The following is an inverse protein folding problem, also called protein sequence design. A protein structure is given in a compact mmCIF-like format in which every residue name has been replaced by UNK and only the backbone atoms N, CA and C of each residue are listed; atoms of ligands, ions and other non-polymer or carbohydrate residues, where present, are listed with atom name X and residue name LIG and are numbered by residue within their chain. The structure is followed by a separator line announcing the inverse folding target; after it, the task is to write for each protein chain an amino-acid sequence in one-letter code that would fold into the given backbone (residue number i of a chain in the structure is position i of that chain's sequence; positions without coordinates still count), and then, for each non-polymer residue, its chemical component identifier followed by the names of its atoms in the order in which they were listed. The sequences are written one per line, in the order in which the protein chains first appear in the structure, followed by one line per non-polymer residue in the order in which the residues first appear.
data_IF_063753878281
#
_entry.id   IF_063753878281
#
_cell.length_a   1.000
_cell.length_b   1.000
_cell.length_c   1.000
_cell.angle_alpha   90.00
_cell.angle_beta   90.00
_cell.angle_gamma   90.00
#
_symmetry.space_group_name_H-M   'P 1'
#
loop_
_entity.id
_entity.type
_entity.pdbx_description
1 polymer ?
#
# COMPACT_ATOMS: atom_id res chain seq x y z
N UNK A 1 -11.00 0.34 2.71
CA UNK A 1 -9.98 1.03 3.50
C UNK A 1 -9.56 2.06 2.79
N UNK A 2 -9.21 3.12 3.19
CA UNK A 2 -8.53 4.02 2.46
C UNK A 2 -7.11 4.04 2.03
N UNK A 3 -6.80 4.28 0.63
CA UNK A 3 -5.82 4.72 0.45
C UNK A 3 -4.79 5.20 1.50
N UNK A 4 -3.48 5.17 1.13
CA UNK A 4 -2.56 6.09 2.24
C UNK A 4 -2.43 6.61 1.10
N UNK A 5 -2.66 8.54 1.14
CA UNK A 5 -2.08 9.34 -0.05
C UNK A 5 -0.74 10.44 0.66
N UNK A 6 -1.06 11.69 1.01
CA UNK A 6 -0.04 12.15 1.57
C UNK A 6 -0.23 12.87 3.00
N UNK A 7 0.44 13.83 3.48
CA UNK A 7 0.04 14.39 5.00
C UNK A 7 0.42 14.29 6.11
N UNK A 8 1.11 13.44 6.33
CA UNK A 8 1.65 13.49 7.42
C UNK A 8 3.17 12.37 7.17
N UNK A 9 3.89 12.16 8.19
CA UNK A 9 5.43 11.45 8.00
C UNK A 9 5.20 9.94 6.97
N UNK A 10 4.46 9.36 6.92
CA UNK A 10 4.59 8.15 6.42
C UNK A 10 4.88 8.17 4.63
N UNK A 11 4.71 9.39 4.30
CA UNK A 11 4.64 10.14 2.95
C UNK A 11 5.80 9.29 2.51
N UNK A 12 7.22 10.07 3.17
CA UNK A 12 8.51 9.90 2.61
C UNK A 12 8.38 7.84 2.99
N UNK A 13 8.29 7.64 3.94
CA UNK A 13 8.64 6.14 3.97
C UNK A 13 7.40 5.18 3.25
N UNK A 14 6.55 5.57 3.28
CA UNK A 14 5.39 4.78 2.18
C UNK A 14 5.86 5.35 0.48
N UNK A 15 5.86 6.26 0.02
CA UNK A 15 5.70 6.47 -1.06
C UNK A 15 6.91 7.03 -1.62
N UNK A 16 8.20 7.08 -1.45
CA UNK A 16 9.61 7.24 -2.00
C UNK A 16 10.52 6.35 -1.44
N UNK A 17 10.05 5.61 -0.70
CA UNK A 17 11.42 4.49 0.04
C UNK A 17 10.45 2.75 -0.32
N UNK A 18 8.68 3.00 -0.53
CA UNK A 18 8.38 1.69 -0.54
C UNK A 18 8.83 1.19 0.61
N UNK A 19 8.14 1.79 1.62
CA UNK A 19 8.79 1.39 3.49
C UNK A 19 6.84 0.95 3.93
N UNK A 20 6.54 -0.55 4.12
CA UNK A 20 4.84 -0.96 4.38
C UNK A 20 4.78 0.02 5.75
N UNK A 21 3.97 1.02 5.34
CA UNK A 21 3.50 2.28 6.47
C UNK A 21 1.87 1.73 6.44
N UNK A 22 1.50 2.42 8.16
CA UNK A 22 0.25 2.54 8.90
C UNK A 22 -0.21 4.07 9.32
N UNK A 23 -0.92 4.30 8.66
CA UNK A 23 -1.97 5.77 9.75
C UNK A 23 -3.31 4.89 10.25
N UNK A 24 -3.53 5.07 11.58
CA UNK A 24 -4.23 4.70 12.05
C UNK A 24 -4.92 5.51 13.18
N UNK A 25 -6.13 5.65 13.24
CA UNK A 25 -6.67 6.44 13.95
C UNK A 25 -8.21 6.71 13.88
N UNK A 26 -9.05 7.28 14.79
CA UNK A 26 -10.38 7.82 14.98
C UNK A 26 -10.69 9.37 14.76
N UNK A 27 -11.50 9.36 13.58
CA UNK A 27 -12.26 9.91 13.02
C UNK A 27 -13.35 10.47 13.51
N UNK A 28 -13.97 12.10 13.27
CA UNK A 28 -15.15 12.33 13.77
C UNK A 28 -15.98 12.82 12.60
N UNK A 29 -16.50 11.78 11.65
CA UNK A 29 -17.17 11.87 10.33
C UNK A 29 -15.77 12.09 9.17
N UNK A 30 -16.77 12.21 8.27
CA UNK A 30 -15.53 12.23 6.88
C UNK A 30 -15.06 13.40 6.29
N UNK A 31 -14.93 14.63 6.98
CA UNK A 31 -14.46 16.20 7.33
C UNK A 31 -13.45 15.87 8.23
N UNK A 32 -12.58 17.40 7.88
CA UNK A 32 -11.24 17.77 8.96
C UNK A 32 -12.13 17.89 10.54
N UNK A 33 -12.21 17.64 11.56
CA UNK A 33 -12.43 18.06 12.94
C UNK A 33 -12.07 19.58 12.69
N UNK A 34 -13.36 20.80 13.17
CA UNK A 34 -13.47 21.11 13.07
C UNK A 34 -12.77 23.16 13.76
N UNK A 35 -11.77 22.40 14.51
CA UNK A 35 -10.90 23.02 15.26
C UNK A 35 -9.42 22.82 14.56
N UNK A 36 -8.94 22.31 13.63
CA UNK A 36 -7.80 21.89 13.21
C UNK A 36 -7.04 23.32 12.18
N UNK A 37 -5.68 22.88 12.73
CA UNK A 37 -4.69 24.37 12.67
C UNK A 37 -5.10 25.44 12.88
N UNK A 38 -6.14 25.66 13.94
CA UNK A 38 -6.92 26.97 14.76
C UNK A 38 -6.06 26.96 16.58
N UNK A 39 -6.20 27.91 16.59
CA UNK A 39 -5.77 28.34 18.25
C UNK A 39 -6.87 27.73 19.48
N UNK A 40 -7.97 27.15 18.72
CA UNK A 40 -8.93 26.75 19.64
C UNK A 40 -8.69 25.08 19.39
N UNK A 41 -7.48 24.52 18.78
CA UNK A 41 -7.34 22.82 19.11
C UNK A 41 -6.16 23.01 20.60
N UNK A 42 -7.13 22.92 21.24
CA UNK A 42 -6.94 23.08 22.89
C UNK A 42 -7.04 21.56 23.57
N UNK A 43 -6.38 21.53 25.06
CA UNK A 43 -7.04 20.45 26.07
C UNK A 43 -8.39 20.59 26.44
N UNK A 44 -9.38 21.83 26.67
CA UNK A 44 -10.65 21.89 27.00
C UNK A 44 -11.22 21.86 25.81
N UNK A 45 -11.10 21.68 24.07
CA UNK A 45 -11.67 21.34 23.25
C UNK A 45 -11.56 19.75 23.35
N UNK A 46 -10.68 19.23 23.51
CA UNK A 46 -10.24 17.83 23.24
C UNK A 46 -11.09 16.93 24.64
N UNK A 47 -11.46 17.44 26.11
CA UNK A 47 -11.90 16.89 27.12
C UNK A 47 -13.46 17.31 27.20
N UNK A 48 -13.65 17.90 26.78
CA UNK A 48 -15.06 18.65 26.16
C UNK A 48 -15.80 18.00 25.15
N UNK A 49 -14.91 17.82 24.37
CA UNK A 49 -16.06 17.63 22.80
C UNK A 49 -15.15 16.74 22.34
N UNK A 50 -13.72 16.53 21.84
CA UNK A 50 -12.95 15.92 20.92
C UNK A 50 -13.21 14.70 21.27
N UNK A 51 -12.68 14.12 22.68
CA UNK A 51 -12.20 12.58 22.75
C UNK A 51 -12.71 13.00 24.70
N UNK A 52 -13.47 13.14 25.19
CA UNK A 52 -14.14 13.06 26.53
C UNK A 52 -13.74 12.03 26.85
N UNK A 53 -13.04 11.96 28.26
CA UNK A 53 -12.24 10.92 29.24
C UNK A 53 -11.22 10.04 27.92
N UNK A 54 -10.77 10.38 27.38
CA UNK A 54 -9.77 10.43 26.53
C UNK A 54 -9.75 8.47 26.09
N UNK A 55 -10.96 8.45 25.66
CA UNK A 55 -11.42 6.58 25.73
C UNK A 55 -11.02 6.18 24.30
N UNK A 56 -10.64 6.91 22.97
CA UNK A 56 -10.31 7.00 21.97
C UNK A 56 -8.64 6.94 21.73
N UNK A 57 -8.25 8.06 22.00
CA UNK A 57 -6.79 7.92 22.67
C UNK A 57 -6.46 6.86 23.25
N UNK A 58 -6.88 6.36 24.79
CA UNK A 58 -6.60 5.16 25.05
C UNK A 58 -6.63 4.04 24.23
N UNK A 59 -7.27 3.86 23.39
CA UNK A 59 -7.89 2.78 22.52
C UNK A 59 -7.12 2.34 21.16
N UNK A 60 -6.46 3.48 20.65
CA UNK A 60 -5.40 3.88 19.73
C UNK A 60 -3.96 3.21 20.17
N UNK A 61 -3.74 3.74 21.76
CA UNK A 61 -2.17 3.66 21.96
C UNK A 61 -2.43 1.95 22.08
N UNK A 62 -3.46 1.52 22.40
CA UNK A 62 -3.41 0.13 22.72
C UNK A 62 -3.37 -0.63 21.46
N UNK A 63 -3.97 -0.16 19.92
CA UNK A 63 -3.74 -0.83 18.84
C UNK A 63 -2.70 -0.59 18.05
N UNK A 64 -1.91 0.86 18.46
CA UNK A 64 -0.34 0.93 18.10
C UNK A 64 0.22 -0.29 19.00
N UNK A 65 0.57 -0.17 20.29
CA UNK A 65 1.04 -1.05 21.03
C UNK A 65 0.75 -2.67 20.32
N UNK A 66 0.04 -3.28 20.45
CA UNK A 66 -0.80 -4.20 20.13
C UNK A 66 0.02 -4.26 18.38
N UNK A 67 -0.24 -3.90 17.61
CA UNK A 67 0.39 -3.76 16.65
C UNK A 67 2.00 -3.99 16.41
N UNK A 68 2.42 -3.04 17.19
CA UNK A 68 4.36 -2.83 17.44
C UNK A 68 4.79 -4.17 17.70
N UNK A 69 4.05 -5.03 18.95
CA UNK A 69 4.05 -6.02 19.56
C UNK A 69 4.11 -7.38 18.60
N UNK A 70 3.00 -7.24 17.77
CA UNK A 70 3.03 -8.34 16.50
C UNK A 70 4.28 -8.34 15.62
N UNK A 71 4.55 -7.02 15.05
CA UNK A 71 5.44 -7.00 13.92
C UNK A 71 7.18 -7.30 15.30
N UNK A 72 7.44 -7.13 15.92
CA UNK A 72 8.61 -7.05 16.52
C UNK A 72 8.61 -8.81 17.12
N UNK A 73 7.79 -9.60 17.15
CA UNK A 73 8.01 -10.47 18.61
C UNK A 73 6.59 -12.11 17.37
N UNK A 74 6.13 -11.57 16.15
CA UNK A 74 5.32 -12.84 15.47
C UNK A 74 7.01 -13.33 14.75
N UNK A 75 7.24 -14.70 14.33
CA UNK A 75 8.14 -15.28 14.14
C UNK A 75 8.09 -14.92 12.26
N UNK A 76 6.65 -14.92 11.75
CA UNK A 76 6.55 -14.05 10.44
C UNK A 76 5.59 -13.12 10.63
N UNK A 77 6.22 -12.12 10.12
CA UNK A 77 5.95 -10.96 10.08
C UNK A 77 4.65 -10.80 9.47
N UNK A 78 2.75 -10.08 10.05
CA UNK A 78 1.63 -10.60 9.48
C UNK A 78 1.71 -9.56 8.44
N UNK A 79 2.27 -9.65 7.58
CA UNK A 79 1.79 -8.66 6.12
C UNK A 79 1.46 -9.70 4.88
N UNK A 80 0.34 -9.23 4.48
CA UNK A 80 -0.75 -9.92 3.35
C UNK A 80 -0.87 -9.54 2.20
N UNK A 81 -0.36 -10.15 0.92
CA UNK A 81 -0.26 -9.46 -0.60
C UNK A 81 -1.57 -9.64 -1.76
N UNK A 82 -2.17 -10.98 -0.77
CA UNK A 82 -3.36 -11.45 -1.73
C UNK A 82 -4.43 -10.74 -1.67
N UNK A 83 -4.65 -9.61 -1.16
CA UNK A 83 -5.69 -8.22 -1.46
C UNK A 83 -5.41 -6.78 -2.72
N UNK A 84 -3.77 -6.65 -2.48
CA UNK A 84 -3.13 -6.07 -3.77
C UNK A 84 -4.02 -6.32 -5.13
N UNK A 85 -4.15 -7.44 -5.93
CA UNK A 85 -4.84 -7.92 -6.64
C UNK A 85 -6.21 -7.66 -6.54
N UNK A 86 -7.02 -7.87 -6.39
CA UNK A 86 -8.31 -7.12 -5.88
C UNK A 86 -8.25 -5.50 -6.28
N UNK A 87 -7.69 -4.99 -5.59
CA UNK A 87 -8.18 -3.60 -5.97
C UNK A 87 -7.19 -2.91 -6.53
N UNK A 88 -6.23 -3.52 -7.39
CA UNK A 88 -5.73 -3.39 -8.67
C UNK A 88 -6.80 -3.43 -9.59
N UNK A 89 -7.20 -4.54 -9.71
CA UNK A 89 -8.61 -4.60 -10.43
C UNK A 89 -9.84 -3.36 -10.55
N UNK A 90 -9.86 -3.43 -9.48
CA UNK A 90 -11.53 -2.63 -8.92
C UNK A 90 -10.77 -0.99 -9.58
N UNK A 91 -9.95 -0.42 -9.38
CA UNK A 91 -9.21 0.98 -9.86
C UNK A 91 -8.89 0.80 -11.29
N UNK A 92 -8.76 0.06 -11.77
CA UNK A 92 -8.11 0.44 -12.80
C UNK A 92 -8.93 0.26 -14.24
N UNK A 93 -10.52 -0.31 -13.61
CA UNK A 93 -11.32 -0.80 -14.23
C UNK A 93 -12.00 0.83 -14.94
N UNK A 94 -11.88 2.13 -13.10
CA UNK A 94 -12.49 2.99 -13.12
C UNK A 94 -11.90 3.87 -14.65
N UNK A 95 -10.18 3.53 -14.76
CA UNK A 95 -9.45 4.57 -15.32
C UNK A 95 -9.57 4.09 -17.07
N UNK A 96 -10.08 2.71 -17.55
CA UNK A 96 -9.74 2.48 -18.68
C UNK A 96 -11.68 3.35 -18.95
N UNK A 97 -12.34 3.56 -18.52
CA UNK A 97 -13.55 4.25 -18.48
C UNK A 97 -13.51 5.48 -19.33
N UNK A 98 -12.80 6.09 -18.35
CA UNK A 98 -12.18 7.18 -18.35
C UNK A 98 -11.65 7.92 -19.52
N UNK A 99 -10.55 7.09 -19.94
CA UNK A 99 -9.79 6.92 -20.99
C UNK A 99 -10.17 7.35 -22.78
N UNK A 100 -11.09 5.94 -22.26
CA UNK A 100 -12.08 5.65 -23.50
C UNK A 100 -13.13 7.58 -23.59
N UNK A 101 -13.39 7.80 -22.54
CA UNK A 101 -14.20 8.87 -22.99
C UNK A 101 -13.84 9.93 -23.17
N UNK A 102 -12.11 10.55 -22.95
CA UNK A 102 -11.24 11.02 -23.35
C UNK A 102 -10.86 10.71 -24.60
N UNK A 103 -11.26 9.76 -25.38
CA UNK A 103 -10.98 9.59 -27.01
C UNK A 103 -9.06 9.27 -26.65
N UNK A 104 -8.73 8.74 -25.45
CA UNK A 104 -7.23 8.19 -25.93
C UNK A 104 -7.48 6.56 -25.78
N UNK A 105 -6.55 5.90 -26.77
CA UNK A 105 -6.43 4.95 -26.98
C UNK A 105 -5.42 4.35 -26.31
N UNK A 106 -5.55 4.06 -24.82
CA UNK A 106 -4.42 3.05 -23.80
C UNK A 106 -5.25 1.93 -24.11
N UNK A 107 -3.98 1.08 -24.46
CA UNK A 107 -3.92 -0.74 -24.28
C UNK A 107 -3.29 -1.00 -22.73
N UNK A 108 -4.60 -1.57 -21.91
CA UNK A 108 -4.04 -1.80 -20.55
C UNK A 108 -4.34 -3.54 -20.69
N UNK A 109 -4.37 -3.99 -21.74
CA UNK A 109 -3.86 -5.81 -21.63
C UNK A 109 -2.82 -6.39 -21.00
N UNK A 110 -1.58 -5.80 -21.23
CA UNK A 110 -0.50 -6.18 -20.33
C UNK A 110 -0.34 -6.14 -18.86
N UNK A 111 -1.26 -4.94 -18.73
CA UNK A 111 -1.33 -4.16 -17.35
C UNK A 111 -2.67 -5.76 -16.64
N UNK A 112 -3.53 -5.80 -17.14
CA UNK A 112 -4.54 -6.40 -16.46
C UNK A 112 -3.64 -8.23 -16.75
N UNK A 113 -2.52 -8.68 -17.48
CA UNK A 113 -2.01 -9.50 -17.16
C UNK A 113 -1.19 -9.89 -16.34
N UNK A 114 -0.23 -8.45 -16.04
CA UNK A 114 0.41 -8.34 -14.91
C UNK A 114 0.04 -8.37 -13.56
N UNK A 115 -1.74 -7.86 -13.63
CA UNK A 115 -1.87 -7.84 -12.24
C UNK A 115 -2.64 -8.95 -11.82
N UNK A 116 -3.30 -9.42 -12.89
CA UNK A 116 -3.46 -11.25 -13.21
C UNK A 116 -2.67 -12.15 -12.32
N UNK A 117 -1.13 -12.30 -12.97
CA UNK A 117 -0.03 -12.92 -12.68
C UNK A 117 0.31 -12.24 -11.09
N UNK A 118 0.22 -11.41 -10.61
CA UNK A 118 0.66 -10.87 -9.34
C UNK A 118 -0.55 -11.66 -8.27
N UNK A 119 -1.64 -11.54 -8.57
CA UNK A 119 -2.84 -12.18 -7.79
C UNK A 119 -2.32 -13.16 -7.63
N UNK A 120 -2.38 -14.40 -8.60
CA UNK A 120 -1.90 -15.83 -8.50
C UNK A 120 -0.58 -16.30 -7.87
N UNK A 121 0.42 -15.44 -8.14
CA UNK A 121 1.42 -15.24 -7.25
C UNK A 121 1.76 -14.94 -5.44
N UNK A 122 0.60 -13.94 -5.47
CA UNK A 122 0.45 -13.25 -4.05
C UNK A 122 0.18 -14.40 -2.98
N UNK A 123 -1.42 -15.47 -4.09
CA UNK A 123 -2.14 -16.40 -3.06
C UNK A 123 -1.28 -17.03 -3.03
N UNK A 124 -0.08 -17.96 -3.73
CA UNK A 124 0.65 -19.18 -3.90
C UNK A 124 1.89 -18.75 -3.06
N UNK A 125 1.94 -17.67 -2.84
CA UNK A 125 3.50 -17.32 -1.90
C UNK A 125 2.67 -16.89 -0.40
N UNK A 126 1.42 -16.54 -0.45
CA UNK A 126 0.55 -16.45 0.86
C UNK A 126 0.63 -18.21 1.59
N UNK A 127 0.03 -19.43 0.43
CA UNK A 127 0.20 -20.17 1.24
C UNK A 127 1.11 -21.07 1.76
N UNK A 128 1.94 -20.98 0.65
CA UNK A 128 3.32 -21.55 1.28
C UNK A 128 3.86 -20.54 2.76
N UNK A 129 4.03 -20.01 2.24
CA UNK A 129 3.99 -18.72 4.42
C UNK A 129 3.56 -19.90 5.28
N UNK A 130 2.22 -19.58 4.95
CA UNK A 130 0.97 -20.39 6.11
C UNK A 130 1.52 -21.83 6.75
N UNK A 131 1.82 -22.76 5.48
CA UNK A 131 2.06 -23.81 5.26
C UNK A 131 3.81 -23.85 5.74
N UNK A 132 4.48 -23.46 6.13
CA UNK A 132 5.88 -23.16 6.74
C UNK A 132 5.60 -22.06 8.46
N UNK A 133 4.60 -21.63 8.41
CA UNK A 133 4.05 -21.44 10.19
C UNK A 133 3.55 -22.26 10.55
N UNK A 134 2.57 -22.87 9.55
CA UNK A 134 2.10 -24.27 10.41
C UNK A 134 2.77 -25.77 11.38
N UNK A 135 3.57 -25.40 10.08
CA UNK A 135 5.10 -26.99 10.25
C UNK A 135 5.67 -25.80 11.63
N UNK A 136 5.89 -24.66 11.31
CA UNK A 136 6.90 -24.19 12.50
C UNK A 136 6.16 -24.06 13.92
N UNK A 137 4.90 -23.86 14.16
CA UNK A 137 4.02 -24.00 15.14
C UNK A 137 3.66 -25.41 15.83
N UNK A 138 3.82 -26.95 14.82
CA UNK A 138 3.87 -27.68 15.42
C UNK A 138 4.59 -28.59 16.01
N UNK A 139 5.87 -27.97 15.42
CA UNK A 139 7.20 -28.72 16.47
C UNK A 139 7.73 -27.03 17.12
N UNK A 140 7.10 -27.37 18.43
CA UNK A 140 7.69 -26.77 19.59
C UNK A 140 9.08 -26.50 20.01
N UNK A 141 9.51 -25.64 19.26
CA UNK A 141 11.20 -25.07 20.00
C UNK A 141 12.50 -25.91 18.76
N UNK A 142 11.50 -25.85 17.08
CA UNK A 142 12.88 -26.28 16.31
C UNK A 142 13.13 -24.94 16.15
N UNK A 143 14.19 -25.06 16.66
CA UNK A 143 15.52 -23.18 16.70
C UNK A 143 16.49 -24.40 15.63
N UNK A 144 16.10 -24.72 14.81
CA UNK A 144 17.62 -25.34 14.24
C UNK A 144 17.54 -24.48 12.34
N UNK A 145 18.79 -24.86 12.76
CA UNK A 145 19.88 -23.21 11.89
C UNK A 145 19.01 -23.43 10.66
N UNK A 146 18.26 -24.60 9.92
CA UNK A 146 17.51 -24.50 8.55
C UNK A 146 16.20 -24.26 8.92
N UNK A 147 15.59 -24.31 10.07
CA UNK A 147 14.34 -22.83 10.25
C UNK A 147 14.47 -21.93 10.44
N UNK A 148 15.77 -21.22 11.34
CA UNK A 148 15.86 -19.93 11.19
C UNK A 148 16.50 -19.46 9.77
N UNK A 149 16.74 -20.30 9.01
CA UNK A 149 17.31 -19.75 7.43
C UNK A 149 16.18 -19.45 6.63
N UNK A 150 14.61 -20.95 6.83
CA UNK A 150 13.87 -20.67 5.78
C UNK A 150 12.86 -19.66 6.74
N UNK A 151 12.66 -18.83 7.69
CA UNK A 151 11.82 -18.37 8.34
C UNK A 151 12.97 -16.75 7.80
N UNK A 152 13.40 -16.38 8.18
CA UNK A 152 13.97 -15.31 7.73
C UNK A 152 14.20 -14.88 5.92
N UNK A 153 14.29 -16.13 5.12
CA UNK A 153 14.13 -16.10 3.86
C UNK A 153 12.47 -15.50 3.74
N UNK A 154 11.54 -16.04 4.34
CA UNK A 154 10.50 -15.71 4.21
C UNK A 154 9.29 -14.47 4.95
N UNK A 155 10.32 -13.86 6.02
CA UNK A 155 9.84 -12.38 6.54
C UNK A 155 10.90 -11.20 5.50
N UNK A 156 12.33 -11.97 4.88
CA UNK A 156 12.91 -10.91 3.92
C UNK A 156 12.28 -10.32 2.65
N UNK A 157 11.45 -11.40 2.39
CA UNK A 157 10.56 -11.33 1.17
C UNK A 157 9.16 -10.64 1.36
N UNK A 158 8.71 -10.46 2.68
CA UNK A 158 7.50 -10.04 3.53
C UNK A 158 7.70 -8.53 3.35
N UNK A 159 8.80 -8.22 4.12
CA UNK A 159 9.33 -6.74 4.10
C UNK A 159 9.85 -6.02 2.75
N UNK A 160 10.11 -6.87 1.84
CA UNK A 160 10.73 -6.35 0.86
C UNK A 160 9.63 -5.81 -0.58
N UNK A 161 8.63 -6.48 -0.27
CA UNK A 161 7.78 -6.67 -1.69
C UNK A 161 7.48 -5.69 -2.08
N UNK A 162 7.38 -4.69 -1.45
CA UNK A 162 6.64 -3.02 -1.48
C UNK A 162 7.29 -2.43 -2.04
N UNK A 163 8.78 -2.43 -1.81
CA UNK A 163 9.97 -1.69 -2.85
C UNK A 163 10.01 -2.51 -4.49
N UNK A 164 9.34 -3.59 -4.29
CA UNK A 164 9.35 -3.75 -5.63
C UNK A 164 8.31 -3.19 -6.51
N UNK A 165 7.54 -2.43 -5.70
CA UNK A 165 6.29 -1.53 -6.62
C UNK A 165 6.48 -0.07 -6.63
N UNK A 166 8.09 0.06 -6.67
CA UNK A 166 8.32 1.30 -6.67
C UNK A 166 9.55 1.64 -8.17
N UNK A 167 9.61 2.43 -8.29
CA UNK A 167 10.20 3.33 -9.59
C UNK A 167 10.96 4.20 -9.51
N UNK A 168 12.57 3.78 -9.28
CA UNK A 168 13.29 5.51 -9.75
C UNK A 168 13.32 6.31 -10.15
N UNK A 169 12.73 6.52 -11.64
CA UNK A 169 12.20 7.28 -12.46
C UNK A 169 11.05 7.81 -11.69
N UNK A 170 10.01 7.42 -10.88
CA UNK A 170 9.00 8.10 -9.89
C UNK A 170 7.81 8.29 -10.72
N UNK A 171 6.55 9.12 -10.19
CA UNK A 171 5.71 9.90 -11.21
C UNK A 171 5.68 10.22 -12.13
N UNK A 172 4.46 10.20 -13.29
CA UNK A 172 4.82 11.27 -14.37
C UNK A 172 4.40 12.46 -13.18
N UNK A 173 4.69 14.27 -13.94
CA UNK A 173 4.99 15.27 -13.74
C UNK A 173 5.22 15.10 -11.89
N UNK A 174 5.78 14.11 -11.12
CA UNK A 174 6.39 14.27 -9.47
C UNK A 174 6.97 13.38 -9.51
N UNK A 175 8.70 13.34 -9.46
CA UNK A 175 9.02 11.91 -9.49
C UNK A 175 9.71 11.94 -8.15
N UNK A 176 9.49 12.73 -7.50
CA UNK A 176 9.59 12.28 -6.24
C UNK A 176 9.01 11.35 -5.76
N UNK A 177 7.61 11.49 -5.87
CA UNK A 177 7.12 9.83 -5.29
C UNK A 177 7.61 8.87 -6.57
N UNK A 178 7.43 7.91 -5.74
CA UNK A 178 7.83 6.05 -6.51
C UNK A 178 7.49 5.52 -6.54
N UNK A 179 6.11 4.94 -5.80
CA UNK A 179 5.30 4.19 -5.84
C UNK A 179 4.24 4.41 -6.77
N UNK A 180 4.68 3.06 -7.43
CA UNK A 180 3.32 3.41 -8.46
C UNK A 180 1.94 2.61 -8.49
N UNK A 181 1.42 2.13 -7.53
CA UNK A 181 0.63 1.31 -7.47
C UNK A 181 -0.33 2.09 -6.56
N UNK A 182 -0.23 2.61 -5.10
CA UNK A 182 -0.62 3.37 -4.03
C UNK A 182 0.06 4.64 -4.04
N UNK A 183 -0.60 5.62 -4.38
CA UNK A 183 0.12 6.96 -3.86
C UNK A 183 -1.00 8.44 -3.82
N UNK A 184 -0.81 9.55 -3.33
CA UNK A 184 -1.78 10.62 -3.41
C UNK A 184 -2.46 10.85 -4.85
N UNK A 185 -3.63 11.03 -4.44
CA UNK A 185 -4.12 11.74 -5.80
C UNK A 185 -3.76 13.44 -6.23
N UNK A 186 -3.27 13.62 -7.35
CA UNK A 186 -2.84 15.06 -7.56
C UNK A 186 -3.99 16.11 -6.93
N UNK A 187 -5.02 15.96 -7.44
CA UNK A 187 -6.01 16.91 -6.80
C UNK A 187 -6.77 16.73 -5.72
N UNK A 188 -6.33 15.31 -5.16
CA UNK A 188 -7.52 14.75 -4.06
C UNK A 188 -6.81 15.21 -2.59
N UNK A 189 -5.65 15.64 -2.66
CA UNK A 189 -5.15 16.59 -1.50
C UNK A 189 -4.64 15.05 -0.09
N UNK A 190 -5.07 14.78 0.64
CA UNK A 190 -4.45 13.55 1.51
C UNK A 190 -5.38 12.66 0.94
N UNK A 191 -5.96 12.58 0.30
CA UNK A 191 -6.49 10.73 -0.19
C UNK A 191 -5.72 10.01 -0.83
N UNK A 192 -5.41 9.35 -0.53
CA UNK A 192 -4.70 8.53 -1.82
C UNK A 192 -5.90 7.72 -2.88
N UNK A 193 -5.12 7.36 -4.10
CA UNK A 193 -6.01 6.79 -5.50
C UNK A 193 -4.94 5.64 -5.43
N UNK A 194 -5.45 4.43 -6.08
CA UNK A 194 -4.54 3.37 -7.24
C UNK A 194 -3.83 4.24 -8.19
N UNK A 195 -2.95 3.50 -8.98
CA UNK A 195 -2.13 4.00 -10.42
C UNK A 195 -2.05 5.47 -9.89
N UNK A 196 -1.60 6.03 -9.33
CA UNK A 196 -1.52 7.56 -8.95
C UNK A 196 -0.91 8.13 -10.29
N UNK A 197 0.00 7.50 -11.38
CA UNK A 197 0.42 8.02 -12.13
C UNK A 197 -0.51 8.19 -13.36
N UNK A 198 -0.46 6.87 -13.58
CA UNK A 198 -2.33 6.73 -14.58
C UNK A 198 -3.02 7.83 -14.24
N UNK A 199 -3.79 8.10 -13.09
CA UNK A 199 -4.66 9.05 -12.70
C UNK A 199 -3.67 10.26 -13.12
N UNK A 200 -2.85 11.13 -12.65
CA UNK A 200 -1.97 12.04 -12.94
C UNK A 200 -2.13 12.31 -14.50
N UNK A 201 -2.08 11.57 -15.61
CA UNK A 201 -1.63 11.21 -16.88
C UNK A 201 -3.31 11.88 -17.11
N UNK A 202 -4.35 11.34 -16.70
CA UNK A 202 -5.45 11.78 -17.18
C UNK A 202 -5.84 13.40 -16.70
N UNK A 203 -5.62 13.53 -15.42
CA UNK A 203 -5.90 14.95 -15.04
C UNK A 203 -5.08 16.13 -15.66
N UNK A 204 -3.74 15.46 -16.30
CA UNK A 204 -3.14 16.96 -16.81
C UNK A 204 -3.55 16.01 -18.51
N UNK A 205 -3.87 15.50 -19.17
CA UNK A 205 -4.88 14.97 -20.64
C UNK A 205 -3.75 15.20 -21.09
N UNK A 206 -2.27 14.17 -20.78
CA UNK A 206 -0.97 13.60 -21.67
C UNK A 206 -1.77 12.61 -22.66
N UNK A 207 -1.17 12.88 -23.74
CA UNK A 207 -1.12 12.23 -25.25
C UNK A 207 -1.36 10.67 -24.75
N UNK A 208 -1.94 9.90 -25.39
CA UNK A 208 -2.14 8.56 -25.89
C UNK A 208 -0.96 7.87 -25.56
N UNK A 209 0.13 8.15 -26.35
CA UNK A 209 1.83 7.74 -26.42
C UNK A 209 2.39 8.02 -25.05
N UNK A 210 1.98 8.72 -24.10
CA UNK A 210 2.70 9.12 -22.79
C UNK A 210 2.14 8.15 -21.82
N UNK A 211 0.43 8.07 -21.92
CA UNK A 211 -0.27 7.48 -21.10
C UNK A 211 0.03 5.76 -21.14
N UNK A 212 0.31 5.73 -22.59
CA UNK A 212 0.68 4.20 -23.02
C UNK A 212 2.08 3.71 -22.02
N UNK A 213 2.89 4.62 -22.47
CA UNK A 213 4.47 4.55 -21.86
C UNK A 213 4.52 4.29 -20.39
N UNK A 214 3.63 5.14 -19.75
CA UNK A 214 3.55 4.90 -18.04
C UNK A 214 2.54 3.51 -17.98
N UNK A 215 1.48 3.66 -18.53
CA UNK A 215 0.65 1.76 -18.15
C UNK A 215 1.48 0.59 -18.57
N UNK A 216 2.50 0.77 -19.79
CA UNK A 216 3.53 -0.20 -19.55
C UNK A 216 4.99 -0.55 -18.69
N UNK A 217 5.10 0.58 -18.31
CA UNK A 217 6.22 1.28 -16.66
C UNK A 217 5.52 0.26 -15.70
N UNK A 218 4.52 0.44 -15.21
CA UNK A 218 3.40 -0.07 -14.25
C UNK A 218 3.23 -1.64 -14.31
N UNK A 219 3.14 -1.63 -15.49
CA UNK A 219 2.60 -3.42 -15.83
C UNK A 219 3.85 -4.23 -15.46
N UNK A 220 5.15 -3.53 -16.28
CA UNK A 220 6.43 -4.12 -15.74
C UNK A 220 6.98 -4.17 -14.31
N UNK A 221 6.92 -3.01 -13.67
CA UNK A 221 6.50 -3.29 -12.36
C UNK A 221 5.98 -3.95 -11.55
N UNK A 222 4.73 -4.35 -11.67
CA UNK A 222 3.89 -5.70 -10.99
C UNK A 222 4.33 -6.64 -11.39
N UNK A 223 4.47 -7.34 -12.99
CA UNK A 223 5.23 -8.27 -13.39
C UNK A 223 6.81 -8.65 -12.43
N UNK A 224 7.55 -7.83 -12.11
CA UNK A 224 8.36 -8.19 -11.07
C UNK A 224 8.58 -8.51 -9.74
N UNK A 225 7.36 -7.59 -9.53
CA UNK A 225 7.14 -7.81 -8.09
C UNK A 225 6.78 -9.41 -7.87
N UNK A 226 5.86 -9.61 -9.12
CA UNK A 226 4.96 -10.82 -9.13
C UNK A 226 5.92 -12.30 -9.26
N UNK A 227 7.10 -12.14 -10.11
CA UNK A 227 8.40 -12.77 -10.41
C UNK A 227 9.37 -12.75 -8.36
N UNK A 228 9.01 -11.88 -7.80
CA UNK A 228 10.04 -11.73 -6.50
C UNK A 228 9.27 -12.64 -5.91
N UNK A 229 7.72 -12.64 -5.70
CA UNK A 229 6.99 -13.65 -4.95
C UNK A 229 7.30 -15.12 -5.05
N UNK A 230 7.41 -15.27 -6.23
CA UNK A 230 7.76 -16.91 -6.51
C UNK A 230 9.48 -17.47 -7.32
N UNK A 231 10.34 -16.35 -6.68
CA UNK A 231 11.83 -16.83 -6.79
C UNK A 231 12.34 -17.41 -5.27
N UNK A 232 12.74 -18.61 -5.60
CA UNK A 232 12.79 -19.37 -4.48
C UNK A 232 14.97 -19.76 -4.86
#
# INVERSE_FOLDING_TARGET
IQFMGSGTDFTAFYQHLGIISANLGFTVGSAMYGTYHSTMDSLPYMEGVGDPHYATHTTTAKWWGLITLRLVNDAIVPFDFSTYGLVMQEDLAEYEQITVAMSRNVNYSLLRDAISEFSSNAELFQARVAAFADKSAKKKEDRSHENEIERHFWNEKLVRLERFLTSDDGLPHRPWFKHLIFGPGFYEGYKGTAFPGISDSIVFEDDTATMQQHVDDVAAVISTAAAYLIAF
#
